data_IF_173633202614
#
_entry.id   IF_173633202614
#
_cell.length_a   1.000
_cell.length_b   1.000
_cell.length_c   1.000
_cell.angle_alpha   90.00
_cell.angle_beta   90.00
_cell.angle_gamma   90.00
#
_symmetry.space_group_name_H-M   'P 1'
#
loop_
_entity.id
_entity.type
_entity.pdbx_description
1 polymer ?
#
# COMPACT_ATOMS: atom_id res chain seq x y z
N UNK A 1 -12.28 -9.17 -25.70
CA UNK A 1 -12.38 -7.69 -25.30
C UNK A 1 -14.16 -7.47 -25.47
N UNK A 2 -14.83 -7.05 -24.08
CA UNK A 2 -16.06 -6.70 -24.73
C UNK A 2 -16.03 -5.22 -25.45
N UNK A 3 -16.83 -5.15 -26.64
CA UNK A 3 -16.58 -3.88 -27.13
C UNK A 3 -17.76 -3.01 -26.60
N UNK A 4 -17.31 -2.12 -25.75
CA UNK A 4 -18.16 -0.71 -24.78
C UNK A 4 -18.37 -0.32 -25.36
N UNK A 5 -20.09 0.03 -25.78
CA UNK A 5 -20.56 1.67 -26.29
C UNK A 5 -20.06 2.51 -25.87
N UNK A 6 -19.83 3.53 -26.51
CA UNK A 6 -19.06 4.97 -26.33
C UNK A 6 -20.48 5.66 -25.35
N UNK A 7 -20.04 6.22 -23.58
CA UNK A 7 -20.81 7.07 -23.17
C UNK A 7 -20.83 7.99 -23.58
N UNK A 8 -21.79 9.06 -23.80
CA UNK A 8 -21.63 10.52 -24.51
C UNK A 8 -22.27 11.46 -23.22
N UNK A 9 -21.69 12.34 -22.68
CA UNK A 9 -22.40 13.10 -21.79
C UNK A 9 -23.58 14.07 -22.72
N UNK A 10 -24.56 14.36 -21.56
CA UNK A 10 -26.19 15.51 -22.12
C UNK A 10 -25.35 16.55 -22.90
N UNK A 11 -24.45 17.22 -22.97
CA UNK A 11 -23.51 18.37 -23.58
C UNK A 11 -23.33 17.78 -25.22
N UNK A 12 -23.15 16.03 -25.46
CA UNK A 12 -22.91 15.45 -26.58
C UNK A 12 -21.47 15.26 -26.54
N UNK A 13 -20.36 15.85 -25.41
CA UNK A 13 -19.17 14.82 -25.28
C UNK A 13 -18.98 13.44 -25.48
N UNK A 14 -18.26 12.82 -25.92
CA UNK A 14 -18.00 11.27 -25.67
C UNK A 14 -16.58 11.14 -24.52
N UNK A 15 -17.12 10.58 -23.26
CA UNK A 15 -16.61 9.84 -22.46
C UNK A 15 -15.32 8.65 -22.93
N UNK A 16 -13.97 9.04 -22.76
CA UNK A 16 -13.09 8.29 -23.38
C UNK A 16 -13.10 7.61 -22.05
N UNK A 17 -12.35 5.85 -22.70
CA UNK A 17 -11.90 4.62 -21.62
C UNK A 17 -10.80 4.79 -21.12
N UNK A 18 -10.78 4.79 -19.70
CA UNK A 18 -9.57 5.17 -19.54
C UNK A 18 -8.91 3.41 -19.12
N UNK A 19 -7.79 3.21 -19.09
CA UNK A 19 -6.82 2.14 -17.98
C UNK A 19 -7.00 2.46 -17.12
N UNK A 20 -6.67 3.42 -16.22
CA UNK A 20 -6.53 3.29 -14.98
C UNK A 20 -7.15 4.68 -14.73
N UNK A 21 -7.65 5.22 -13.43
CA UNK A 21 -8.34 6.71 -12.76
C UNK A 21 -7.55 6.40 -11.17
N UNK A 22 -6.85 7.73 -10.92
CA UNK A 22 -6.39 8.34 -9.57
C UNK A 22 -7.39 8.44 -8.75
N UNK A 23 -7.94 8.08 -7.75
CA UNK A 23 -9.03 8.17 -7.19
C UNK A 23 -8.59 8.23 -5.74
N UNK A 24 -8.85 9.18 -4.48
CA UNK A 24 -8.08 9.46 -3.20
C UNK A 24 -6.70 8.87 -2.85
N UNK A 25 -5.61 8.88 -4.28
CA UNK A 25 -4.47 8.73 -3.52
C UNK A 25 -4.39 7.11 -4.57
N UNK A 26 -5.25 6.12 -4.51
CA UNK A 26 -5.12 4.95 -5.36
C UNK A 26 -5.30 5.25 -6.45
N UNK A 27 -4.49 4.40 -7.47
CA UNK A 27 -4.71 3.84 -8.68
C UNK A 27 -5.15 2.99 -8.49
N UNK A 28 -6.81 3.22 -9.48
CA UNK A 28 -7.70 1.61 -9.56
C UNK A 28 -7.53 1.21 -11.18
N UNK A 29 -7.70 0.29 -11.27
CA UNK A 29 -7.30 -0.23 -12.62
C UNK A 29 -8.32 -0.72 -13.09
N UNK A 30 -8.83 -0.53 -14.72
CA UNK A 30 -9.58 -1.18 -15.47
C UNK A 30 -9.37 -2.64 -15.56
N UNK A 31 -10.11 -3.95 -14.67
CA UNK A 31 -9.97 -5.12 -14.79
C UNK A 31 -11.70 -5.56 -14.69
N UNK A 32 -11.50 -6.99 -14.79
CA UNK A 32 -12.88 -7.31 -14.55
C UNK A 32 -13.20 -7.51 -12.85
N UNK A 33 -12.50 -7.74 -11.84
CA UNK A 33 -12.48 -7.07 -10.74
C UNK A 33 -11.77 -6.02 -10.05
N UNK A 34 -12.64 -5.41 -9.49
CA UNK A 34 -11.89 -4.39 -8.62
C UNK A 34 -10.73 -4.72 -8.23
N UNK A 35 -9.73 -3.54 -8.55
CA UNK A 35 -7.85 -3.87 -8.69
C UNK A 35 -7.46 -2.59 -8.48
N UNK A 36 -6.32 -2.65 -7.49
CA UNK A 36 -5.63 -1.31 -7.35
C UNK A 36 -4.19 -1.91 -7.47
N UNK A 37 -3.54 -0.53 -8.52
CA UNK A 37 -2.10 -0.38 -8.14
C UNK A 37 -1.24 0.19 -7.07
N UNK A 38 -0.20 -0.89 -6.73
CA UNK A 38 1.09 0.13 -5.55
C UNK A 38 2.34 0.45 -5.82
N UNK A 39 2.55 0.50 -7.45
CA UNK A 39 2.99 1.29 -7.93
C UNK A 39 3.48 2.50 -7.56
N UNK A 40 2.56 3.13 -7.56
CA UNK A 40 2.92 4.76 -6.92
C UNK A 40 3.18 5.23 -5.19
N UNK A 41 2.27 3.97 -4.23
CA UNK A 41 3.10 3.67 -3.21
C UNK A 41 4.21 3.23 -2.97
N UNK A 42 5.04 2.10 -3.71
CA UNK A 42 5.98 1.92 -3.96
C UNK A 42 7.09 2.93 -3.94
N UNK A 43 7.30 3.45 -5.01
CA UNK A 43 7.67 4.44 -5.62
C UNK A 43 7.75 5.77 -4.21
N UNK A 44 6.71 6.11 -3.99
CA UNK A 44 7.03 7.48 -2.52
C UNK A 44 7.32 6.33 -1.49
N UNK A 45 7.41 5.62 -1.14
CA UNK A 45 7.94 5.01 -0.03
C UNK A 45 9.66 4.95 -0.27
N UNK A 46 10.18 4.31 -1.37
CA UNK A 46 11.16 4.54 -1.42
C UNK A 46 11.97 5.77 -1.46
N UNK A 47 10.94 7.10 -2.14
CA UNK A 47 12.20 8.28 -2.08
C UNK A 47 11.85 8.93 -0.78
N UNK A 48 10.39 8.90 0.81
CA UNK A 48 10.63 8.93 1.52
C UNK A 48 11.86 7.89 2.59
N UNK A 49 12.37 7.08 2.07
CA UNK A 49 13.23 6.16 2.48
C UNK A 49 14.62 6.50 2.24
N UNK A 50 14.79 6.63 1.33
CA UNK A 50 16.40 7.20 0.42
C UNK A 50 16.50 8.84 1.40
N UNK A 51 15.34 9.46 0.91
CA UNK A 51 15.82 11.02 1.39
C UNK A 51 15.67 10.86 3.20
N UNK A 52 15.46 9.87 4.07
CA UNK A 52 15.76 9.84 5.51
C UNK A 52 16.79 9.15 5.57
N UNK A 53 17.08 7.78 5.00
CA UNK A 53 18.34 7.08 4.87
C UNK A 53 19.55 8.00 4.59
N UNK A 54 19.97 9.06 3.44
CA UNK A 54 20.26 9.56 2.77
C UNK A 54 21.09 10.88 4.16
N UNK A 55 20.13 11.15 4.94
CA UNK A 55 20.24 12.45 5.77
C UNK A 55 21.05 11.95 6.95
N UNK A 56 20.59 10.77 7.67
CA UNK A 56 20.50 10.40 8.68
C UNK A 56 21.56 8.92 8.88
N UNK A 57 21.31 8.11 7.52
CA UNK A 57 21.65 6.67 7.30
C UNK A 57 23.47 6.18 7.80
N UNK A 58 24.39 7.24 7.59
CA UNK A 58 25.44 7.03 8.44
C UNK A 58 26.17 7.88 9.43
N UNK A 59 25.06 8.51 10.41
CA UNK A 59 25.19 8.67 11.80
C UNK A 59 24.24 8.49 12.90
N UNK A 60 23.30 8.16 12.52
CA UNK A 60 22.31 7.10 13.38
C UNK A 60 22.19 6.14 13.73
N UNK A 61 22.32 5.39 14.80
CA UNK A 61 21.80 3.89 15.08
C UNK A 61 21.15 3.29 14.30
N UNK A 62 20.85 2.10 13.34
CA UNK A 62 20.17 1.15 13.34
C UNK A 62 18.52 1.42 13.86
N UNK A 63 18.75 1.45 15.03
CA UNK A 63 17.54 1.38 15.83
C UNK A 63 17.00 2.82 15.62
N UNK A 64 16.98 4.06 15.78
CA UNK A 64 16.76 5.08 14.81
C UNK A 64 16.00 4.90 13.41
N UNK A 65 16.76 4.58 12.54
CA UNK A 65 16.42 4.43 11.36
C UNK A 65 15.52 3.72 11.11
N UNK A 66 15.29 2.19 11.98
CA UNK A 66 14.29 1.45 11.57
C UNK A 66 12.99 1.98 12.29
N UNK A 67 13.21 2.82 13.68
CA UNK A 67 12.07 3.60 14.24
C UNK A 67 11.30 4.67 12.77
N UNK A 68 12.42 5.31 12.31
CA UNK A 68 11.81 6.28 10.99
C UNK A 68 11.18 5.36 9.80
N UNK A 69 11.76 4.49 9.50
CA UNK A 69 11.08 3.34 8.87
C UNK A 69 9.45 3.16 8.83
N UNK A 70 9.62 2.96 10.21
CA UNK A 70 8.22 2.30 10.98
C UNK A 70 6.69 3.06 10.50
N UNK A 71 7.90 4.53 11.45
CA UNK A 71 6.83 5.53 11.60
C UNK A 71 6.56 6.17 10.15
N UNK A 72 7.62 6.63 9.59
CA UNK A 72 7.32 7.49 8.58
C UNK A 72 7.42 6.71 7.29
N UNK A 73 8.11 6.33 6.94
CA UNK A 73 7.90 5.01 5.27
C UNK A 73 6.99 4.41 5.06
N UNK A 74 6.79 3.14 5.93
CA UNK A 74 5.85 2.39 6.07
C UNK A 74 4.16 2.88 6.00
N UNK A 75 3.50 4.03 6.68
CA UNK A 75 2.27 4.77 6.58
C UNK A 75 2.41 4.82 4.99
N UNK A 76 3.25 5.15 4.48
CA UNK A 76 2.81 5.81 3.43
C UNK A 76 2.89 4.67 1.84
N UNK A 77 3.49 3.41 2.58
CA UNK A 77 3.87 2.36 1.87
C UNK A 77 2.05 1.19 1.65
N UNK A 78 1.84 1.26 3.56
CA UNK A 78 0.23 0.91 3.67
C UNK A 78 -0.88 2.05 3.53
N UNK A 79 -0.59 2.57 2.62
CA UNK A 79 -1.93 3.49 2.72
C UNK A 79 -2.74 2.82 1.47
N UNK A 80 -3.84 3.12 2.07
CA UNK A 80 -5.51 2.64 1.86
C UNK A 80 -5.36 1.04 1.56
N UNK A 81 -4.60 0.15 2.19
CA UNK A 81 -4.37 -1.32 2.29
C UNK A 81 -5.42 -2.08 2.51
N UNK A 82 -6.11 -1.75 3.05
CA UNK A 82 -7.25 -1.81 3.91
C UNK A 82 -8.39 -2.04 3.33
N UNK A 83 -8.58 -1.02 1.96
CA UNK A 83 -9.63 -1.30 1.10
C UNK A 83 -9.53 -1.49 -0.12
N UNK A 84 -7.97 -1.74 -0.12
CA UNK A 84 -7.82 -2.49 -1.94
C UNK A 84 -7.73 -4.01 -1.37
N UNK A 85 -7.89 -4.59 -2.76
CA UNK A 85 -7.82 -6.08 -2.93
C UNK A 85 -6.54 -6.11 -3.00
N UNK A 86 -5.36 -7.22 -2.48
CA UNK A 86 -4.30 -7.87 -1.75
C UNK A 86 -4.34 -9.13 -2.53
N UNK A 87 -3.81 -9.16 -3.96
CA UNK A 87 -2.76 -10.60 -4.26
C UNK A 87 -1.70 -10.94 -3.37
N UNK A 88 -1.64 -12.09 -3.47
CA UNK A 88 -0.34 -12.96 -3.24
C UNK A 88 1.14 -11.87 -3.55
N UNK A 89 1.14 -11.52 -5.12
CA UNK A 89 1.70 -11.17 -5.74
C UNK A 89 1.78 -9.49 -5.06
N UNK A 90 1.13 -8.69 -5.13
CA UNK A 90 1.03 -7.22 -4.60
C UNK A 90 1.55 -7.67 -2.76
N UNK A 91 1.30 -8.19 -2.06
CA UNK A 91 1.96 -8.70 -0.63
C UNK A 91 3.77 -9.00 -0.74
N UNK A 92 3.62 -10.15 -1.64
CA UNK A 92 5.24 -10.30 -2.13
C UNK A 92 6.11 -8.94 -2.41
N UNK A 93 5.24 -8.05 -3.38
CA UNK A 93 6.50 -6.84 -4.04
C UNK A 93 6.38 -6.15 -2.50
N UNK A 94 5.38 -5.64 -1.87
CA UNK A 94 5.42 -4.88 -0.60
C UNK A 94 6.31 -5.36 0.64
N UNK A 95 6.19 -6.71 0.69
CA UNK A 95 7.40 -6.88 1.65
C UNK A 95 8.65 -6.58 0.65
N UNK A 96 8.94 -6.98 -0.46
CA UNK A 96 10.25 -7.07 -1.18
C UNK A 96 10.62 -5.89 -1.15
N UNK A 97 9.80 -4.56 -1.07
CA UNK A 97 9.95 -3.11 -0.57
C UNK A 97 11.10 -3.26 0.77
N UNK A 98 10.02 -3.46 1.64
CA UNK A 98 10.42 -3.58 3.04
C UNK A 98 11.62 -3.97 3.69
N UNK A 99 11.75 -5.58 3.08
CA UNK A 99 13.07 -6.30 3.23
C UNK A 99 14.39 -5.50 2.93
N UNK A 100 14.20 -4.46 0.89
CA UNK A 100 15.10 -4.47 0.08
C UNK A 100 15.78 -2.94 1.17
N UNK A 101 14.50 -2.55 1.75
CA UNK A 101 15.16 -0.94 2.77
C UNK A 101 15.82 -1.58 4.32
N UNK A 102 15.58 -2.85 4.73
CA UNK A 102 16.08 -3.16 5.79
C UNK A 102 17.45 -3.76 5.50
N UNK A 103 17.77 -4.44 4.26
CA UNK A 103 19.05 -4.93 3.57
C UNK A 103 19.88 -3.73 3.47
N UNK A 104 19.33 -2.47 3.07
CA UNK A 104 20.41 -1.33 2.69
C UNK A 104 20.44 -0.41 4.25
N UNK A 105 19.91 -0.80 5.83
CA UNK A 105 20.26 -0.21 6.88
C UNK A 105 21.00 -0.74 7.26
N UNK A 106 21.61 -2.42 7.61
CA UNK A 106 22.03 -3.13 7.84
C UNK A 106 23.37 -3.79 7.23
N UNK A 107 23.30 -3.15 5.98
CA UNK A 107 24.31 -3.40 4.65
C UNK A 107 24.78 -4.82 4.55
N UNK A 108 24.11 -5.28 4.02
CA UNK A 108 23.75 -6.78 3.93
C UNK A 108 23.22 -7.21 2.35
N UNK A 109 23.74 -8.24 2.01
CA UNK A 109 22.92 -8.10 0.90
C UNK A 109 22.01 -9.74 0.58
N UNK A 110 22.02 -10.47 2.24
CA UNK A 110 21.40 -11.84 2.64
C UNK A 110 20.41 -10.99 3.04
N UNK A 111 18.58 -12.01 2.31
CA UNK A 111 17.40 -11.42 2.34
C UNK A 111 16.71 -12.27 3.63
N UNK A 112 17.43 -13.13 4.06
CA UNK A 112 17.72 -14.49 5.41
C UNK A 112 17.92 -13.28 6.80
N UNK A 113 19.00 -12.70 6.40
CA UNK A 113 19.38 -11.84 7.87
C UNK A 113 18.56 -10.75 8.05
N UNK A 114 18.23 -10.35 6.58
CA UNK A 114 17.54 -8.92 6.61
C UNK A 114 16.23 -9.19 7.30
N UNK A 115 15.55 -10.21 7.23
CA UNK A 115 14.25 -10.88 7.85
C UNK A 115 14.02 -10.87 8.99
N UNK A 116 15.37 -11.40 9.87
CA UNK A 116 15.81 -12.16 10.99
C UNK A 116 16.08 -10.69 11.74
N UNK A 117 16.69 -9.65 11.52
CA UNK A 117 16.94 -8.04 11.25
C UNK A 117 15.32 -7.28 11.84
N UNK A 118 14.72 -7.58 10.72
CA UNK A 118 13.44 -7.04 11.23
C UNK A 118 12.48 -7.39 11.78
N UNK A 119 12.79 -8.90 12.32
CA UNK A 119 11.91 -9.38 13.51
C UNK A 119 12.25 -9.30 14.74
N UNK A 120 14.12 -9.03 14.98
CA UNK A 120 14.50 -8.29 16.01
C UNK A 120 14.43 -7.17 16.74
N UNK A 121 13.96 -5.84 15.19
CA UNK A 121 13.54 -4.95 15.64
C UNK A 121 11.86 -4.64 15.50
N UNK A 122 11.44 -5.35 15.58
CA UNK A 122 10.05 -5.56 15.64
C UNK A 122 9.02 -4.95 14.27
N UNK A 123 9.42 -5.06 13.35
CA UNK A 123 8.79 -4.73 11.73
C UNK A 123 8.69 -5.75 11.37
N UNK A 124 7.13 -5.94 11.77
CA UNK A 124 6.15 -6.73 11.45
C UNK A 124 6.38 -6.49 9.65
N UNK A 125 6.01 -8.33 9.61
CA UNK A 125 5.42 -8.19 7.73
C UNK A 125 4.19 -7.91 7.71
N UNK A 126 4.40 -7.69 5.94
CA UNK A 126 2.83 -6.50 5.61
C UNK A 126 1.70 -7.24 5.85
N UNK A 127 1.78 -8.67 5.43
CA UNK A 127 0.62 -9.50 5.75
C UNK A 127 -0.09 -9.34 6.48
N UNK A 128 0.81 -9.18 8.02
CA UNK A 128 0.17 -9.04 9.29
C UNK A 128 -0.54 -7.79 9.47
N UNK A 129 0.11 -6.42 8.82
CA UNK A 129 0.15 -5.68 8.85
C UNK A 129 -1.69 -5.08 8.05
N UNK A 130 -1.49 -5.66 7.12
CA UNK A 130 -2.66 -5.27 6.01
C UNK A 130 -3.73 -6.21 6.45
N UNK A 131 -3.57 -7.24 7.27
CA UNK A 131 -4.64 -7.80 8.13
C UNK A 131 -5.41 -7.13 9.11
N UNK A 132 -4.72 -6.64 10.17
CA UNK A 132 -4.51 -6.05 11.41
C UNK A 132 -5.62 -4.60 10.75
N UNK A 133 -5.08 -3.78 9.87
CA UNK A 133 -5.83 -2.89 9.23
C UNK A 133 -6.68 -2.88 8.67
N UNK A 134 -7.24 -3.95 7.90
CA UNK A 134 -8.16 -4.71 7.59
C UNK A 134 -9.20 -5.15 8.73
N UNK A 135 -9.08 -5.87 9.62
CA UNK A 135 -9.80 -5.71 10.21
C UNK A 135 -10.23 -4.66 11.38
N UNK A 136 -9.58 -4.14 12.18
CA UNK A 136 -9.46 -2.84 12.49
C UNK A 136 -10.56 -1.92 11.46
N UNK A 137 -10.44 -1.47 10.47
CA UNK A 137 -11.29 -0.79 9.33
C UNK A 137 -12.39 -1.41 9.49
N UNK A 138 -12.83 -2.78 9.35
CA UNK A 138 -14.36 -3.91 9.12
C UNK A 138 -15.05 -3.23 10.65
N UNK A 139 -14.70 -3.13 11.92
CA UNK A 139 -14.70 -2.92 12.96
C UNK A 139 -15.19 -1.38 12.86
N UNK A 140 -14.64 -0.69 12.50
CA UNK A 140 -15.38 0.41 12.24
C UNK A 140 -15.76 0.89 11.23
N UNK A 141 -16.45 0.41 10.50
CA UNK A 141 -17.21 0.42 9.59
C UNK A 141 -18.45 -0.51 9.73
N UNK A 142 -18.52 -1.55 10.71
CA UNK A 142 -19.53 -2.09 11.26
C UNK A 142 -20.26 -1.33 12.70
N UNK A 143 -19.04 -0.38 13.26
CA UNK A 143 -19.54 0.56 14.38
C UNK A 143 -20.48 1.66 13.90
N UNK A 144 -20.22 2.07 13.28
CA UNK A 144 -20.62 3.17 12.32
C UNK A 144 -22.02 2.97 11.70
N UNK A 145 -23.27 3.08 12.58
CA UNK A 145 -24.82 3.16 12.10
C UNK A 145 -24.85 4.36 10.83
N UNK A 146 -24.20 3.96 9.34
CA UNK A 146 -24.32 4.58 8.67
C UNK A 146 -25.52 3.93 7.77
N UNK A 147 -26.53 4.75 7.17
CA UNK A 147 -27.97 4.19 6.58
C UNK A 147 -27.63 3.75 4.94
N UNK A 148 -26.47 4.52 4.39
CA UNK A 148 -25.66 3.96 3.46
C UNK A 148 -25.43 2.57 3.27
N UNK A 149 -24.36 2.42 4.85
CA UNK A 149 -23.61 1.31 4.93
C UNK A 149 -24.70 0.06 5.01
N UNK A 150 -25.75 0.05 5.91
CA UNK A 150 -27.15 -1.04 5.82
C UNK A 150 -27.58 -1.55 4.77
N UNK A 151 -27.74 -0.27 3.89
CA UNK A 151 -28.70 -0.53 2.82
C UNK A 151 -27.88 -1.18 1.72
N UNK A 152 -26.55 -0.74 1.58
CA UNK A 152 -25.40 -1.87 0.81
C UNK A 152 -25.29 -3.39 1.24
N UNK A 153 -25.01 -3.51 2.45
CA UNK A 153 -24.96 -4.48 2.87
C UNK A 153 -26.20 -5.82 2.92
N UNK A 154 -27.44 -5.05 2.42
CA UNK A 154 -28.95 -5.44 2.51
C UNK A 154 -29.10 -6.16 0.48
N UNK A 155 -28.30 -5.91 -0.23
CA UNK A 155 -28.54 -6.39 -1.28
C UNK A 155 -27.39 -7.29 -1.53
#
# INVERSE_FOLDING_TARGET
KYNCCNITTSDGQSLSWATSIRYLGIVILNAASFCCSFKHSKAAFYRAFNAIFGKVGRVASENVIIELLSKKCLPILLYAIEVCPLSKSNISELQFAVTGAVMKIFDTKSKDIANTCAELFGVRNISSLANTRKNKFLLDLNAKESIMFKTLCSL
#
